data_IF_563772000178
#
_entry.id   IF_563772000178
#
_cell.length_a   1.000
_cell.length_b   1.000
_cell.length_c   1.000
_cell.angle_alpha   90.00
_cell.angle_beta   90.00
_cell.angle_gamma   90.00
#
_symmetry.space_group_name_H-M   'P 1'
#
loop_
_entity.id
_entity.type
_entity.pdbx_description
1 polymer ?
#
# COMPACT_ATOMS: atom_id res chain seq x y z
N UNK A 1 -25.45 -16.29 -14.42
CA UNK A 1 -24.67 -15.77 -14.59
C UNK A 1 -24.74 -15.84 -16.47
N UNK A 2 -25.22 -14.22 -16.78
CA UNK A 2 -25.40 -13.97 -18.38
C UNK A 2 -24.45 -14.38 -19.14
N UNK A 3 -24.78 -14.30 -20.52
CA UNK A 3 -23.81 -13.70 -21.45
C UNK A 3 -22.83 -12.33 -21.76
N UNK A 4 -24.42 -11.71 -21.12
CA UNK A 4 -24.01 -10.04 -21.15
C UNK A 4 -22.51 -10.13 -20.37
N UNK A 5 -22.86 -10.31 -18.64
CA UNK A 5 -22.42 -10.10 -17.77
C UNK A 5 -20.80 -10.91 -18.32
N UNK A 6 -20.61 -11.94 -18.80
CA UNK A 6 -19.48 -12.54 -19.39
C UNK A 6 -18.79 -11.62 -20.22
N UNK A 7 -19.18 -11.10 -21.45
CA UNK A 7 -18.95 -10.12 -22.41
C UNK A 7 -18.45 -8.78 -21.60
N UNK A 8 -19.27 -8.52 -20.91
CA UNK A 8 -18.67 -7.03 -19.86
C UNK A 8 -17.57 -7.47 -19.11
N UNK A 9 -17.54 -8.18 -18.63
CA UNK A 9 -15.95 -8.90 -17.92
C UNK A 9 -14.77 -9.27 -18.94
N UNK A 10 -14.85 -9.45 -20.37
CA UNK A 10 -13.93 -9.65 -21.02
C UNK A 10 -13.85 -8.05 -21.77
N UNK A 11 -14.56 -7.45 -22.23
CA UNK A 11 -14.20 -5.72 -22.37
C UNK A 11 -13.22 -5.43 -21.60
N UNK A 12 -13.76 -5.18 -20.15
CA UNK A 12 -12.94 -4.58 -18.53
C UNK A 12 -11.68 -5.25 -18.79
N UNK A 13 -11.48 -6.67 -19.16
CA UNK A 13 -10.35 -7.14 -19.01
C UNK A 13 -8.86 -7.12 -20.03
N UNK A 14 -9.52 -6.66 -21.25
CA UNK A 14 -9.01 -6.36 -22.74
C UNK A 14 -8.69 -5.02 -22.80
N UNK A 15 -9.07 -4.25 -21.88
CA UNK A 15 -9.05 -2.79 -21.67
C UNK A 15 -7.80 -2.28 -21.10
N UNK A 16 -7.99 -3.03 -19.79
CA UNK A 16 -6.67 -3.38 -18.99
C UNK A 16 -5.45 -3.81 -19.11
N UNK A 17 -5.44 -5.09 -20.15
CA UNK A 17 -4.25 -4.94 -21.05
C UNK A 17 -4.06 -4.71 -21.84
N UNK A 18 -4.36 -3.55 -22.67
CA UNK A 18 -4.47 -2.94 -23.80
C UNK A 18 -2.89 -2.27 -23.81
N UNK A 19 -2.60 -1.29 -22.28
CA UNK A 19 -1.82 -0.73 -21.98
C UNK A 19 -0.64 -1.51 -21.92
N UNK A 20 -0.47 -2.81 -22.34
CA UNK A 20 0.45 -3.88 -22.05
C UNK A 20 0.74 -4.31 -20.78
N UNK A 21 1.78 -5.39 -20.45
CA UNK A 21 1.94 -5.57 -18.45
C UNK A 21 3.24 -3.97 -17.92
N UNK A 22 3.69 -3.36 -18.79
CA UNK A 22 4.30 -1.89 -18.56
C UNK A 22 3.45 -0.87 -18.04
N UNK A 23 1.90 -1.18 -18.36
CA UNK A 23 0.84 -0.25 -17.42
C UNK A 23 0.21 -1.22 -16.86
N UNK A 24 -0.26 -2.02 -17.16
CA UNK A 24 -0.72 -2.87 -15.93
C UNK A 24 0.36 -3.18 -14.47
N UNK A 25 1.37 -2.81 -14.69
CA UNK A 25 2.37 -3.17 -13.23
C UNK A 25 2.27 -1.71 -12.72
N UNK A 26 2.58 -0.60 -13.40
CA UNK A 26 1.98 0.63 -12.93
C UNK A 26 1.17 1.02 -11.99
N UNK A 27 -0.29 0.54 -12.78
CA UNK A 27 -1.57 0.17 -11.79
C UNK A 27 -1.66 -0.42 -10.78
N UNK A 28 -1.79 0.86 -9.35
CA UNK A 28 -1.85 0.50 -8.08
C UNK A 28 -3.04 -0.24 -7.77
N UNK A 29 -2.84 -1.46 -7.37
CA UNK A 29 -4.11 -1.83 -7.01
C UNK A 29 -5.30 -1.63 -6.22
N UNK A 30 -6.02 -1.22 -6.54
CA UNK A 30 -7.43 -0.68 -5.73
C UNK A 30 -7.55 -1.71 -4.59
N UNK A 31 -7.46 -1.11 -3.31
CA UNK A 31 -7.47 -2.38 -2.49
C UNK A 31 -9.21 -2.77 -1.85
N UNK A 32 -8.98 -3.93 -1.74
CA UNK A 32 -10.93 -4.83 -1.52
C UNK A 32 -11.04 -4.42 -0.08
N UNK A 33 -12.14 -4.72 0.35
CA UNK A 33 -12.84 -4.37 1.63
C UNK A 33 -11.62 -5.31 2.75
N UNK A 34 -11.61 -5.02 4.12
CA UNK A 34 -10.60 -5.60 4.48
C UNK A 34 -11.65 -5.57 5.99
N UNK A 35 -10.95 -6.89 7.07
CA UNK A 35 -11.73 -6.98 8.41
C UNK A 35 -11.20 -5.60 9.56
N UNK A 36 -10.04 -5.85 9.20
CA UNK A 36 -9.64 -4.58 10.28
C UNK A 36 -9.57 -3.29 9.33
N UNK A 37 -9.66 -2.13 9.53
CA UNK A 37 -9.38 -0.74 9.46
C UNK A 37 -8.22 -0.15 9.61
N UNK A 38 -7.23 -0.22 8.85
CA UNK A 38 -5.94 0.59 9.07
C UNK A 38 -5.72 1.65 8.29
N UNK A 39 -5.34 3.00 9.30
CA UNK A 39 -5.34 4.01 9.13
C UNK A 39 -4.85 4.53 7.60
N UNK A 40 -3.28 4.09 7.86
CA UNK A 40 -3.25 4.28 6.93
C UNK A 40 -3.09 4.00 5.37
N UNK A 41 -4.06 3.29 5.27
CA UNK A 41 -4.08 2.10 4.07
C UNK A 41 -3.57 2.81 2.47
N UNK A 42 -2.27 1.93 2.31
CA UNK A 42 -2.27 2.72 0.58
C UNK A 42 -1.18 3.99 0.98
N UNK A 43 -1.26 4.69 2.19
CA UNK A 43 -0.29 5.22 1.86
C UNK A 43 0.83 5.16 2.29
N UNK A 44 1.54 4.38 3.02
CA UNK A 44 3.04 3.87 3.57
C UNK A 44 3.71 3.45 2.30
N UNK A 45 4.66 3.56 1.95
CA UNK A 45 5.99 3.06 1.16
C UNK A 45 7.54 2.78 1.98
N UNK A 46 7.52 1.71 1.64
CA UNK A 46 9.05 1.26 1.94
C UNK A 46 10.26 2.41 1.75
N UNK A 47 10.89 2.60 2.15
CA UNK A 47 12.14 3.75 1.98
C UNK A 47 13.39 2.81 1.18
N UNK A 48 13.28 1.62 1.85
CA UNK A 48 14.11 0.53 0.78
C UNK A 48 13.92 -0.17 -0.74
N UNK A 49 12.67 -0.19 -0.83
CA UNK A 49 12.52 -0.46 -2.10
C UNK A 49 11.04 0.38 -2.50
N UNK A 50 10.49 1.26 -2.10
CA UNK A 50 9.60 2.36 -2.50
C UNK A 50 7.99 1.52 -2.86
N UNK A 51 7.75 0.36 -2.76
CA UNK A 51 6.77 -0.40 -2.28
C UNK A 51 6.25 0.28 -1.49
N UNK A 52 4.45 -0.12 -1.69
CA UNK A 52 3.55 0.36 -1.19
C UNK A 52 3.71 -0.78 -0.13
N UNK A 53 3.39 -0.79 1.41
CA UNK A 53 3.35 -1.76 2.12
C UNK A 53 2.40 -2.59 2.40
N UNK A 54 2.39 -3.78 2.77
CA UNK A 54 1.22 -4.70 3.16
C UNK A 54 0.56 -4.19 4.95
N UNK A 55 -1.20 -4.18 4.98
CA UNK A 55 -1.18 -4.49 6.18
C UNK A 55 -1.25 -5.68 6.64
N UNK A 56 -0.76 -5.69 8.02
CA UNK A 56 -0.24 -6.83 8.69
C UNK A 56 -1.11 -7.13 9.97
N UNK A 57 -2.42 -7.39 10.28
CA UNK A 57 -2.95 -7.48 11.31
C UNK A 57 -2.02 -8.46 12.10
N UNK A 58 -1.85 -8.24 13.84
CA UNK A 58 -0.91 -8.78 14.72
C UNK A 58 -1.85 -8.73 16.06
N UNK A 59 -1.97 -9.57 16.88
CA UNK A 59 -2.65 -9.79 18.19
C UNK A 59 -2.71 -8.29 19.05
N UNK A 60 -1.49 -8.00 18.50
CA UNK A 60 -1.51 -6.31 19.94
C UNK A 60 -1.55 -4.92 19.11
N UNK A 61 -1.98 -5.15 17.57
CA UNK A 61 -2.02 -4.26 16.49
C UNK A 61 -2.01 -4.36 15.59
N UNK A 62 -2.21 -3.21 14.82
CA UNK A 62 -1.85 -3.26 13.18
C UNK A 62 -0.46 -2.89 12.94
N UNK A 63 0.25 -3.25 11.96
CA UNK A 63 1.88 -3.35 11.69
C UNK A 63 1.37 -3.01 9.75
N UNK A 64 2.36 -2.59 9.42
CA UNK A 64 2.62 -2.42 7.50
C UNK A 64 4.02 -2.90 7.26
N UNK A 65 3.74 -4.10 6.56
CA UNK A 65 5.04 -4.86 6.23
C UNK A 65 5.44 -5.11 4.97
N UNK A 66 6.81 -4.53 4.79
CA UNK A 66 7.11 -5.04 3.22
C UNK A 66 8.46 -6.07 3.27
N UNK A 67 7.64 -6.95 2.60
CA UNK A 67 8.87 -8.72 2.98
C UNK A 67 9.57 -8.55 1.38
N UNK A 68 11.19 -8.69 1.28
CA UNK A 68 12.10 -8.82 0.42
C UNK A 68 11.99 -9.83 -0.36
N UNK A 69 11.41 -11.47 0.12
CA UNK A 69 11.14 -12.35 -0.49
C UNK A 69 9.94 -12.19 -1.91
N UNK A 70 8.87 -10.87 -1.96
CA UNK A 70 8.26 -10.26 -2.42
C UNK A 70 9.09 -9.65 -4.18
N UNK A 71 9.74 -9.33 -3.60
CA UNK A 71 10.97 -8.58 -4.92
C UNK A 71 10.98 -9.16 -6.02
N UNK A 72 10.86 -8.19 -7.10
CA UNK A 72 11.43 -9.22 -7.99
C UNK A 72 12.87 -10.14 -7.70
N UNK A 73 13.43 -11.09 -8.64
CA UNK A 73 14.72 -12.03 -8.38
C UNK A 73 15.48 -11.25 -9.18
N UNK A 74 17.14 -10.77 -8.18
CA UNK A 74 17.74 -9.69 -9.23
C UNK A 74 17.43 -7.98 -9.08
N UNK A 75 16.54 -7.77 -8.18
CA UNK A 75 16.21 -6.33 -7.93
C UNK A 75 17.46 -5.38 -7.42
N UNK A 76 17.67 -4.60 -7.17
CA UNK A 76 18.92 -3.61 -6.75
C UNK A 76 18.35 -3.57 -5.41
N UNK A 77 17.21 -3.69 -5.29
CA UNK A 77 16.41 -3.26 -3.74
C UNK A 77 16.95 -4.63 -2.82
N UNK A 78 17.10 -5.45 -3.31
CA UNK A 78 17.58 -6.82 -2.62
C UNK A 78 18.68 -6.45 -1.69
N UNK A 79 19.62 -5.57 -2.55
CA UNK A 79 21.14 -5.34 -1.53
C UNK A 79 20.50 -4.85 -0.57
N UNK A 80 19.68 -3.49 -0.22
CA UNK A 80 19.74 -2.94 0.88
C UNK A 80 17.87 -3.40 1.37
N UNK A 81 17.46 -3.77 1.25
CA UNK A 81 16.71 -4.26 1.79
C UNK A 81 16.08 -5.70 2.98
N UNK A 82 15.99 -5.26 3.61
CA UNK A 82 15.77 -6.57 5.16
C UNK A 82 15.17 -7.99 4.80
N UNK A 83 15.09 -9.15 5.40
CA UNK A 83 14.21 -10.09 5.05
C UNK A 83 12.79 -9.43 4.74
N UNK A 84 12.57 -8.18 6.14
CA UNK A 84 11.05 -7.95 6.08
C UNK A 84 11.39 -6.88 7.18
N UNK A 85 10.56 -5.77 6.50
CA UNK A 85 10.36 -4.14 7.25
C UNK A 85 9.10 -4.19 8.11
N UNK A 86 8.85 -4.47 9.23
CA UNK A 86 7.67 -3.75 10.02
C UNK A 86 7.84 -2.10 10.84
N UNK A 87 6.78 -2.04 10.40
CA UNK A 87 6.14 -0.39 10.82
C UNK A 87 4.78 -0.82 11.64
N UNK A 88 5.05 -0.48 12.99
CA UNK A 88 3.86 -0.17 13.81
C UNK A 88 2.38 0.60 13.25
N UNK A 89 1.90 0.34 13.23
CA UNK A 89 0.43 1.63 13.00
C UNK A 89 0.47 2.97 14.42
N UNK A 90 0.87 2.30 14.95
CA UNK A 90 0.23 3.32 16.59
C UNK A 90 1.81 4.28 16.57
N UNK A 91 2.79 4.04 16.26
CA UNK A 91 4.09 4.75 16.64
C UNK A 91 3.66 5.75 15.41
N UNK A 92 3.09 5.32 14.15
CA UNK A 92 2.90 5.97 13.13
C UNK A 92 1.87 7.05 13.30
N UNK A 93 0.72 6.53 13.50
CA UNK A 93 -0.59 7.51 13.96
C UNK A 93 -0.05 8.73 14.64
N UNK A 94 0.58 8.61 16.19
CA UNK A 94 1.29 9.39 17.25
C UNK A 94 1.48 9.95 16.84
N UNK A 95 2.85 9.76 16.19
CA UNK A 95 4.02 11.41 14.94
C UNK A 95 2.59 12.08 14.62
N UNK A 96 1.93 11.35 13.77
CA UNK A 96 1.16 12.22 12.81
C UNK A 96 0.13 13.16 13.36
N UNK A 97 -0.58 12.39 14.05
CA UNK A 97 -1.33 13.22 15.38
C UNK A 97 -0.74 14.30 15.52
N UNK A 98 0.60 14.47 16.38
CA UNK A 98 1.48 15.30 16.71
C UNK A 98 1.91 16.47 15.65
N UNK A 99 2.48 15.79 14.91
CA UNK A 99 2.64 16.80 13.76
C UNK A 99 1.46 17.73 13.18
N UNK A 100 0.13 16.90 12.90
CA UNK A 100 -1.24 17.64 12.35
C UNK A 100 -1.65 18.42 13.95
N UNK A 101 -1.11 18.22 15.36
CA UNK A 101 -1.21 19.50 16.11
C UNK A 101 -0.80 20.77 16.17
N UNK A 102 0.84 20.56 15.86
CA UNK A 102 2.01 21.49 15.83
C UNK A 102 0.78 22.36 14.46
N UNK A 103 0.21 22.12 13.49
CA UNK A 103 -0.18 23.32 12.51
C UNK A 103 -1.19 23.57 12.96
N UNK A 104 -1.96 23.55 13.75
CA UNK A 104 -3.04 23.91 14.59
C UNK A 104 -2.80 24.37 15.74
N UNK A 105 -1.65 24.74 15.90
CA UNK A 105 -0.99 25.68 17.10
C UNK A 105 -1.57 27.28 16.54
N UNK A 106 -1.86 28.15 17.91
CA UNK A 106 -2.33 29.79 17.73
C UNK A 106 -1.41 30.38 17.00
N UNK A 107 -0.18 30.13 16.81
CA UNK A 107 0.69 30.91 16.12
C UNK A 107 1.01 30.49 14.39
N UNK A 108 0.03 29.63 14.06
CA UNK A 108 0.26 28.84 12.59
C UNK A 108 -1.33 28.97 12.09
N UNK A 109 -2.07 29.53 12.90
CA UNK A 109 -3.54 29.89 12.38
C UNK A 109 -3.73 31.32 12.03
N UNK A 110 -2.97 31.70 11.51
CA UNK A 110 -3.32 33.46 10.95
C UNK A 110 -3.90 33.89 9.66
#
# INVERSE_FOLDING_TARGET
MSVEDFTQAQVIRRAKAAGGLRTARKAERVGRPVKHVYLFRGLIRCGACERKMEGSPRKYGMYYRCPARTLAPGAPALLAHPPTIYLREESLRDAVNGWVGELFDQQNIG
#
